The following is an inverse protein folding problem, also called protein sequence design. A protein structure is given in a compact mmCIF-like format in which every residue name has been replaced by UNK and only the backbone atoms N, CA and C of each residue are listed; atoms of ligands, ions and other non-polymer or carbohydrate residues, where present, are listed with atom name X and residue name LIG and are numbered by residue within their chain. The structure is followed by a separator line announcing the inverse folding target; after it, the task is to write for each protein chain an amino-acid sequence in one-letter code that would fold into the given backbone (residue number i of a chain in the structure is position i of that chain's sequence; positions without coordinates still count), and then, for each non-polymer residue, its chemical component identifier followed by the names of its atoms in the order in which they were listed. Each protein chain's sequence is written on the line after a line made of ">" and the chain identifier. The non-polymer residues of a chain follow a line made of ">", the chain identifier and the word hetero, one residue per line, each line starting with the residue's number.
data_IF_603473385876
#
_entry.id   IF_603473385876
#
_cell.length_a   1.000
_cell.length_b   1.000
_cell.length_c   1.000
_cell.angle_alpha   90.00
_cell.angle_beta   90.00
_cell.angle_gamma   90.00
#
_symmetry.space_group_name_H-M   'P 1'
#
loop_
_entity.id
_entity.type
_entity.pdbx_description
1 polymer ?
#
# COMPACT_ATOMS: atom_id res chain seq x y z
N UNK A 1 -25.61 -7.01 -66.74
CA UNK A 1 -25.51 -7.44 -64.92
C UNK A 1 -24.69 -8.10 -64.86
N UNK A 2 -23.46 -7.87 -63.95
CA UNK A 2 -23.04 -8.49 -63.04
C UNK A 2 -22.25 -7.82 -62.21
N UNK A 3 -22.86 -7.38 -60.65
CA UNK A 3 -22.31 -6.49 -59.96
C UNK A 3 -21.32 -7.42 -59.26
N UNK A 4 -20.11 -6.53 -59.04
CA UNK A 4 -18.57 -7.58 -58.26
C UNK A 4 -19.47 -7.40 -56.96
N UNK A 5 -19.09 -8.47 -56.05
CA UNK A 5 -19.68 -8.18 -54.44
C UNK A 5 -19.50 -7.10 -53.71
N UNK A 6 -20.08 -6.18 -52.35
CA UNK A 6 -19.70 -5.66 -52.28
C UNK A 6 -18.47 -5.85 -50.99
N UNK A 7 -17.75 -4.77 -50.98
CA UNK A 7 -16.27 -5.26 -50.16
C UNK A 7 -16.89 -4.83 -48.24
N UNK A 8 -16.68 -5.71 -48.03
CA UNK A 8 -17.17 -6.16 -46.67
C UNK A 8 -16.65 -5.18 -45.45
N UNK A 9 -17.40 -4.62 -45.16
CA UNK A 9 -16.89 -3.82 -44.10
C UNK A 9 -16.04 -4.39 -42.97
N UNK A 10 -14.61 -3.76 -42.70
CA UNK A 10 -13.71 -4.05 -41.95
C UNK A 10 -14.47 -3.25 -40.59
N UNK A 11 -15.51 -4.03 -39.94
CA UNK A 11 -15.79 -3.54 -38.62
C UNK A 11 -15.16 -4.63 -37.02
N UNK A 12 -14.36 -5.25 -36.98
CA UNK A 12 -13.86 -6.26 -35.95
C UNK A 12 -12.71 -5.80 -35.60
N UNK A 13 -11.29 -5.34 -35.66
CA UNK A 13 -9.85 -5.23 -35.52
C UNK A 13 -9.97 -4.45 -34.11
N UNK A 14 -10.29 -3.37 -33.46
CA UNK A 14 -10.39 -2.88 -32.53
C UNK A 14 -10.27 -2.97 -30.83
N UNK A 15 -11.79 -4.00 -31.07
CA UNK A 15 -12.05 -4.49 -30.31
C UNK A 15 -10.98 -6.20 -29.32
N UNK A 16 -10.29 -6.41 -30.44
CA UNK A 16 -9.41 -7.83 -29.99
C UNK A 16 -7.77 -7.18 -29.87
N UNK A 17 -7.70 -5.82 -30.52
CA UNK A 17 -6.40 -4.99 -30.05
C UNK A 17 -6.57 -4.91 -28.86
N UNK A 18 -7.84 -3.64 -28.28
CA UNK A 18 -8.18 -3.48 -27.13
C UNK A 18 -7.99 -4.57 -25.98
N UNK A 19 -8.50 -5.74 -26.22
CA UNK A 19 -8.18 -6.74 -25.29
C UNK A 19 -7.15 -7.54 -25.33
N UNK A 20 -6.39 -7.34 -26.43
CA UNK A 20 -5.16 -8.06 -27.24
C UNK A 20 -4.21 -6.72 -25.75
N UNK A 21 -4.57 -5.37 -24.98
CA UNK A 21 -3.98 -4.84 -24.57
C UNK A 21 -4.36 -4.78 -23.20
N UNK A 22 -5.23 -5.00 -22.87
CA UNK A 22 -5.53 -5.14 -21.00
C UNK A 22 -5.11 -4.82 -19.93
N UNK A 23 -3.89 -5.00 -19.89
CA UNK A 23 -2.68 -5.25 -19.06
C UNK A 23 -2.14 -3.54 -19.10
N UNK A 24 -2.91 -2.39 -20.06
CA UNK A 24 -2.51 -0.95 -19.64
C UNK A 24 -2.99 -0.10 -18.97
N UNK A 25 -4.17 -0.76 -18.65
CA UNK A 25 -5.56 -0.53 -17.70
C UNK A 25 -5.20 -1.43 -16.82
N UNK A 26 -5.10 -2.50 -16.87
CA UNK A 26 -5.76 -3.07 -15.99
C UNK A 26 -5.67 -2.89 -14.36
N UNK A 27 -6.62 -3.17 -13.16
CA UNK A 27 -6.76 -3.17 -11.79
C UNK A 27 -6.20 -4.43 -11.34
N UNK A 28 -4.96 -4.81 -10.93
CA UNK A 28 -4.57 -5.84 -10.31
C UNK A 28 -4.59 -5.91 -9.00
N UNK A 29 -5.27 -7.18 -8.12
CA UNK A 29 -5.18 -7.08 -6.63
C UNK A 29 -4.83 -8.11 -6.18
N UNK A 30 -3.51 -7.91 -5.30
CA UNK A 30 -2.41 -8.84 -4.79
C UNK A 30 -2.82 -8.97 -3.67
N UNK A 31 -2.94 -10.57 -3.69
CA UNK A 31 -3.57 -11.48 -2.60
C UNK A 31 -2.08 -12.19 -1.50
N UNK A 32 -1.94 -12.01 -1.17
CA UNK A 32 -0.77 -12.45 0.32
C UNK A 32 -2.24 -13.65 0.70
N UNK A 33 -1.89 -14.71 0.00
CA UNK A 33 -2.57 -15.96 0.46
C UNK A 33 -3.02 -16.47 2.00
N UNK A 34 -1.76 -15.96 2.84
CA UNK A 34 -2.13 -16.75 4.19
C UNK A 34 -2.92 -15.55 4.86
N UNK A 35 -3.15 -14.70 4.54
CA UNK A 35 -3.99 -13.89 5.52
C UNK A 35 -5.03 -13.17 4.71
N UNK A 36 -5.20 -14.01 3.39
CA UNK A 36 -7.19 -13.51 2.34
C UNK A 36 -7.56 -13.32 3.21
N UNK A 37 -8.09 -15.27 3.74
CA UNK A 37 -9.54 -16.27 3.97
C UNK A 37 -8.87 -17.53 4.25
N UNK A 38 -9.21 -17.76 5.17
CA UNK A 38 -8.85 -19.51 5.74
C UNK A 38 -10.00 -20.20 4.98
N UNK A 39 -10.03 -21.19 4.46
CA UNK A 39 -11.11 -21.78 3.82
C UNK A 39 -10.83 -23.58 4.92
N UNK A 40 -10.26 -23.88 5.65
CA UNK A 40 -10.01 -25.30 6.49
C UNK A 40 -10.33 -24.96 7.62
N UNK A 41 -9.98 -23.81 8.23
CA UNK A 41 -9.76 -23.90 10.07
C UNK A 41 -8.09 -23.97 10.62
N UNK A 42 -7.21 -23.77 9.91
CA UNK A 42 -5.94 -24.25 10.14
C UNK A 42 -5.45 -22.95 10.95
N UNK A 43 -5.91 -22.00 10.38
CA UNK A 43 -5.42 -20.30 11.38
C UNK A 43 -5.16 -19.61 9.98
N UNK A 44 -4.45 -20.69 8.62
CA UNK A 44 -3.49 -19.58 7.42
C UNK A 44 -4.73 -19.67 6.25
N UNK A 45 -4.72 -18.79 5.46
CA UNK A 45 -5.37 -18.65 4.43
C UNK A 45 -4.74 -19.15 3.12
N UNK A 46 -6.01 -19.83 2.16
CA UNK A 46 -5.61 -21.00 1.64
C UNK A 46 -6.02 -20.38 0.33
N UNK A 47 -6.19 -21.73 -0.99
CA UNK A 47 -6.93 -20.98 -2.07
C UNK A 47 -8.21 -21.34 -1.64
N UNK A 48 -9.17 -22.35 -1.20
CA UNK A 48 -10.39 -22.39 -0.49
C UNK A 48 -11.22 -21.49 -0.22
N UNK A 49 -10.20 -20.76 0.86
CA UNK A 49 -10.50 -19.31 1.41
C UNK A 49 -10.12 -18.29 -0.01
N UNK A 50 -9.81 -18.23 -1.11
CA UNK A 50 -9.37 -17.41 -1.65
C UNK A 50 -10.72 -17.75 -2.69
N UNK A 51 -11.04 -19.07 -3.02
CA UNK A 51 -12.09 -19.01 -3.97
C UNK A 51 -13.27 -18.95 -3.54
N UNK A 52 -13.71 -18.77 -1.92
CA UNK A 52 -14.73 -18.83 -1.42
C UNK A 52 -15.20 -16.90 -1.63
N UNK A 53 -14.28 -16.51 -1.82
CA UNK A 53 -14.17 -14.45 -2.34
C UNK A 53 -14.15 -14.10 -3.27
N UNK A 54 -14.26 -14.98 -4.33
CA UNK A 54 -14.25 -14.50 -5.45
C UNK A 54 -15.06 -13.81 -6.28
N UNK A 55 -16.33 -13.79 -5.56
CA UNK A 55 -17.69 -13.11 -5.77
C UNK A 55 -17.37 -11.71 -5.36
N UNK A 56 -16.32 -11.20 -4.11
CA UNK A 56 -16.14 -10.19 -3.16
C UNK A 56 -14.75 -9.50 -4.23
N UNK A 57 -14.16 -9.83 -4.85
CA UNK A 57 -12.94 -9.11 -5.52
C UNK A 57 -13.69 -8.65 -6.99
N UNK A 58 -14.57 -9.66 -7.62
CA UNK A 58 -15.14 -9.65 -8.91
C UNK A 58 -16.05 -7.98 -8.39
N UNK A 59 -16.97 -8.21 -7.47
CA UNK A 59 -17.83 -6.86 -6.99
C UNK A 59 -16.77 -5.92 -6.94
N UNK A 60 -15.67 -5.88 -6.39
CA UNK A 60 -14.92 -4.63 -5.83
C UNK A 60 -14.36 -3.87 -7.26
N UNK A 61 -14.52 -5.12 -8.51
CA UNK A 61 -13.93 -5.00 -10.25
C UNK A 61 -12.53 -4.66 -10.42
N UNK A 62 -12.12 -5.23 -10.04
CA UNK A 62 -10.23 -5.80 -10.31
C UNK A 62 -10.41 -6.51 -11.63
N UNK A 63 -9.34 -6.02 -12.66
CA UNK A 63 -9.45 -6.98 -13.61
C UNK A 63 -8.80 -8.26 -13.46
N UNK A 64 -7.37 -8.57 -11.89
CA UNK A 64 -7.07 -9.59 -12.45
C UNK A 64 -6.08 -9.94 -10.75
N UNK A 65 -6.18 -11.07 -10.48
CA UNK A 65 -5.41 -11.45 -9.32
C UNK A 65 -4.13 -11.73 -9.27
N UNK A 66 -3.06 -11.41 -8.23
CA UNK A 66 -1.82 -11.77 -8.58
C UNK A 66 -1.58 -12.36 -6.89
N UNK A 67 -1.78 -13.57 -6.75
CA UNK A 67 -1.28 -14.31 -5.64
C UNK A 67 0.26 -14.63 -5.20
N UNK A 68 0.84 -14.06 -3.64
CA UNK A 68 2.20 -14.24 -3.19
C UNK A 68 2.05 -16.11 -3.73
N UNK A 69 3.35 -16.39 -4.02
CA UNK A 69 3.98 -18.01 -3.99
C UNK A 69 3.69 -18.05 -2.42
N UNK A 70 2.97 -19.85 -2.39
CA UNK A 70 2.30 -20.64 -1.27
C UNK A 70 3.42 -21.58 -1.19
N UNK A 71 4.21 -21.66 -2.00
CA UNK A 71 5.53 -22.98 -1.85
C UNK A 71 6.29 -22.89 -0.46
N UNK A 72 6.51 -23.45 0.79
CA UNK A 72 7.50 -23.23 1.43
C UNK A 72 8.75 -22.85 1.00
N UNK A 73 9.00 -21.77 1.39
CA UNK A 73 10.90 -20.86 0.59
C UNK A 73 11.68 -21.86 1.07
N UNK A 74 12.71 -22.46 0.84
CA UNK A 74 13.88 -23.06 1.61
C UNK A 74 14.34 -22.16 3.14
N UNK A 75 14.24 -21.34 2.64
CA UNK A 75 15.15 -19.92 3.07
C UNK A 75 16.01 -19.44 3.42
N UNK A 76 16.99 -19.83 1.67
CA UNK A 76 18.17 -20.21 2.09
C UNK A 76 18.72 -18.21 1.78
N UNK A 77 17.66 -17.46 1.17
CA UNK A 77 18.24 -15.99 1.03
C UNK A 77 18.19 -14.87 1.90
N UNK A 78 17.16 -15.23 2.65
CA UNK A 78 16.88 -14.73 3.96
C UNK A 78 17.91 -14.52 5.36
N UNK A 79 19.02 -15.60 5.23
CA UNK A 79 19.75 -15.47 6.49
C UNK A 79 20.94 -15.82 5.26
N UNK A 80 21.56 -14.51 5.22
CA UNK A 80 23.36 -14.32 4.30
C UNK A 80 23.67 -15.88 4.80
N UNK A 81 23.93 -16.53 3.47
CA UNK A 81 24.58 -17.58 3.36
C UNK A 81 25.56 -17.43 4.44
N UNK A 82 25.89 -18.62 5.37
CA UNK A 82 26.77 -18.75 6.07
C UNK A 82 27.86 -18.87 5.37
N UNK A 83 29.10 -18.13 5.75
CA UNK A 83 30.06 -18.32 4.86
C UNK A 83 31.11 -19.40 4.98
N UNK A 84 30.95 -20.83 4.27
CA UNK A 84 31.83 -21.88 3.94
C UNK A 84 33.05 -21.66 5.00
N UNK A 85 33.39 -22.19 5.72
CA UNK A 85 35.09 -22.27 5.90
C UNK A 85 35.90 -22.25 5.09
N UNK A 86 36.49 -21.15 5.14
CA UNK A 86 37.83 -21.18 4.24
C UNK A 86 38.88 -21.97 4.20
N UNK A 87 38.84 -22.93 3.65
CA UNK A 87 39.71 -24.01 3.39
C UNK A 87 41.46 -23.09 3.48
N UNK A 88 41.67 -23.09 4.69
CA UNK A 88 43.17 -22.87 4.86
C UNK A 88 44.00 -23.31 3.99
N UNK A 89 44.41 -22.57 2.31
CA UNK A 89 45.42 -23.12 2.06
C UNK A 89 46.70 -21.95 2.56
N UNK A 90 47.57 -23.25 3.20
CA UNK A 90 48.99 -22.34 3.52
C UNK A 90 49.50 -21.85 2.54
N UNK A 91 50.43 -20.74 2.71
CA UNK A 91 50.93 -20.53 1.34
C UNK A 91 51.65 -18.49 1.71
N UNK A 92 52.08 -18.86 2.66
CA UNK A 92 53.51 -18.07 2.09
C UNK A 92 53.73 -16.47 1.93
N UNK A 93 54.61 -16.31 2.70
CA UNK A 93 55.30 -14.72 2.63
C UNK A 93 55.15 -13.50 3.80
N UNK A 94 55.39 -13.20 4.80
CA UNK A 94 55.17 -12.27 5.44
C UNK A 94 55.72 -10.76 5.10
N UNK A 95 55.41 -9.52 5.73
CA UNK A 95 55.85 -8.38 5.82
C UNK A 95 55.24 -7.79 7.49
N UNK A 96 56.22 -7.16 8.17
CA UNK A 96 56.60 -7.23 9.31
C UNK A 96 56.00 -5.00 9.25
N UNK A 97 55.15 -4.97 9.99
CA UNK A 97 55.17 -3.49 10.74
C UNK A 97 53.90 -3.49 12.00
N UNK A 98 54.69 -2.91 12.87
CA UNK A 98 55.38 -2.02 13.99
C UNK A 98 54.48 -1.37 14.60
N UNK A 99 54.04 -1.98 15.63
CA UNK A 99 53.34 -0.96 17.02
C UNK A 99 54.10 0.25 17.10
N UNK A 100 53.18 1.28 17.43
CA UNK A 100 53.52 2.34 18.14
C UNK A 100 52.60 2.85 19.35
N UNK A 101 52.42 2.87 20.41
CA UNK A 101 51.56 3.16 21.22
C UNK A 101 52.14 5.25 21.23
N UNK A 102 51.11 5.68 21.52
CA UNK A 102 51.16 6.97 22.14
C UNK A 102 49.97 7.47 22.18
N UNK A 103 49.64 8.44 23.19
CA UNK A 103 50.12 8.86 24.46
C UNK A 103 48.48 9.31 25.13
N UNK A 104 48.67 9.51 26.28
CA UNK A 104 47.59 9.96 27.52
C UNK A 104 47.93 11.26 27.77
N UNK A 105 47.35 12.02 26.70
CA UNK A 105 47.39 13.47 27.11
C UNK A 105 45.97 14.34 28.14
N UNK A 106 46.69 14.39 29.40
CA UNK A 106 45.50 15.16 30.04
C UNK A 106 45.07 16.48 29.68
N UNK A 107 43.56 16.55 29.33
CA UNK A 107 43.32 18.65 29.61
C UNK A 107 42.23 18.92 30.84
N UNK A 108 42.44 19.64 31.66
CA UNK A 108 41.77 20.14 33.00
C UNK A 108 40.41 20.77 32.44
N UNK A 109 39.79 20.85 33.36
CA UNK A 109 38.34 21.87 33.18
C UNK A 109 38.36 23.15 33.29
N UNK A 110 37.76 23.58 32.45
CA UNK A 110 37.31 25.13 32.09
C UNK A 110 36.07 25.82 32.59
N UNK A 111 35.81 26.27 33.96
CA UNK A 111 34.59 26.90 33.70
C UNK A 111 34.24 27.98 33.29
N UNK A 112 33.27 28.44 32.97
CA UNK A 112 33.01 29.33 31.53
C UNK A 112 31.36 29.39 31.52
N UNK A 113 30.51 30.00 33.00
CA UNK A 113 29.22 30.63 32.44
C UNK A 113 28.85 31.21 31.05
N UNK A 114 27.49 30.55 30.15
CA UNK A 114 26.63 31.49 29.14
C UNK A 114 26.12 30.32 28.61
N UNK A 115 25.10 30.81 28.93
CA UNK A 115 23.36 30.53 27.80
C UNK A 115 22.93 29.24 27.71
N UNK A 116 21.45 28.75 28.13
CA UNK A 116 20.48 27.91 27.60
C UNK A 116 20.87 28.16 26.10
N UNK A 117 21.48 27.35 25.30
CA UNK A 117 21.39 27.26 23.90
C UNK A 117 20.66 25.78 23.95
N UNK A 118 19.20 25.53 23.45
CA UNK A 118 18.55 24.67 22.76
C UNK A 118 19.49 24.12 22.20
N UNK A 119 20.12 22.79 22.40
CA UNK A 119 21.45 22.11 21.69
C UNK A 119 20.05 22.03 20.22
N UNK A 120 20.10 22.06 19.35
CA UNK A 120 18.67 21.46 18.27
C UNK A 120 19.60 19.95 18.13
N UNK A 121 19.01 19.28 17.95
CA UNK A 121 18.67 17.55 18.33
C UNK A 121 19.82 17.27 16.57
N UNK A 122 21.03 16.62 17.55
CA UNK A 122 22.42 16.83 16.34
C UNK A 122 21.69 15.00 16.10
N UNK A 123 21.53 15.08 14.59
CA UNK A 123 20.89 13.74 14.07
C UNK A 123 20.41 12.98 13.56
N UNK A 124 18.97 13.40 13.78
CA UNK A 124 17.96 13.10 13.13
C UNK A 124 18.43 12.27 12.10
N UNK A 125 18.70 10.77 12.07
CA UNK A 125 19.10 9.83 11.23
C UNK A 125 18.06 9.38 10.21
N UNK A 126 18.27 9.56 9.33
CA UNK A 126 16.94 9.65 8.48
C UNK A 126 15.99 8.39 8.91
N UNK A 127 14.91 8.12 9.53
CA UNK A 127 13.98 7.24 9.02
C UNK A 127 14.55 6.33 7.86
N UNK A 128 15.38 5.26 7.59
CA UNK A 128 15.16 4.09 6.52
C UNK A 128 13.86 2.85 6.99
N UNK A 129 13.47 2.29 7.71
CA UNK A 129 12.99 1.23 8.10
C UNK A 129 11.47 2.29 9.13
N UNK A 130 10.73 0.73 9.07
CA UNK A 130 9.08 1.45 9.59
C UNK A 130 9.45 1.07 11.26
N UNK A 131 10.09 0.66 11.29
CA UNK A 131 11.00 -0.16 12.82
C UNK A 131 11.55 1.54 13.51
N UNK A 132 12.21 2.38 12.85
CA UNK A 132 12.87 3.53 13.08
C UNK A 132 11.69 4.35 13.64
N UNK A 133 10.12 3.79 13.37
CA UNK A 133 8.79 4.95 13.63
C UNK A 133 7.85 4.46 14.44
N UNK A 134 7.95 3.09 15.00
CA UNK A 134 7.12 2.45 15.58
C UNK A 134 6.34 2.79 16.88
N UNK A 135 6.97 3.56 17.90
CA UNK A 135 6.72 4.12 18.76
C UNK A 135 6.68 5.75 18.82
N UNK A 136 6.74 6.39 17.44
CA UNK A 136 6.26 7.98 17.33
C UNK A 136 5.20 7.92 17.07
N UNK A 137 4.35 9.20 17.66
CA UNK A 137 2.56 9.46 17.53
C UNK A 137 2.09 8.90 16.17
N UNK A 138 1.60 8.27 15.61
CA UNK A 138 0.41 8.95 14.42
C UNK A 138 -0.53 9.08 14.72
N UNK A 139 -1.05 10.10 13.59
CA UNK A 139 -2.60 10.53 13.69
C UNK A 139 -3.28 10.09 12.82
N UNK A 140 -4.19 8.64 13.12
CA UNK A 140 -4.66 7.45 11.88
C UNK A 140 -5.73 7.92 11.37
N UNK A 141 -6.24 9.01 11.91
CA UNK A 141 -7.25 9.93 11.14
C UNK A 141 -6.93 11.15 9.98
N UNK A 142 -5.94 11.29 10.21
CA UNK A 142 -4.88 12.21 8.75
C UNK A 142 -4.62 11.26 7.94
N UNK A 143 -3.77 9.82 8.76
CA UNK A 143 -3.28 8.62 7.88
C UNK A 143 -4.25 8.19 6.96
N UNK A 144 -5.49 8.01 7.60
CA UNK A 144 -6.38 7.48 6.96
C UNK A 144 -7.17 8.20 5.73
N UNK A 145 -7.16 10.00 5.99
CA UNK A 145 -7.39 10.94 4.95
C UNK A 145 -6.74 10.58 3.94
N UNK A 146 -5.17 10.96 3.91
CA UNK A 146 -4.12 10.51 3.27
C UNK A 146 -4.08 9.18 2.02
N UNK A 147 -4.52 8.63 2.60
CA UNK A 147 -4.30 7.24 1.45
C UNK A 147 -5.16 7.02 0.91
N UNK A 148 -6.91 7.48 1.41
CA UNK A 148 -7.95 7.57 0.54
C UNK A 148 -7.55 8.82 -0.12
N UNK A 149 -6.72 9.41 -0.09
CA UNK A 149 -6.14 10.95 -1.51
C UNK A 149 -5.32 10.34 -2.35
N UNK A 150 -4.38 9.59 -1.70
CA UNK A 150 -3.23 8.95 -2.81
C UNK A 150 -3.60 7.94 -3.46
N UNK A 151 -5.20 7.23 -3.37
CA UNK A 151 -5.66 5.77 -3.26
C UNK A 151 -6.33 6.61 -4.80
N UNK A 152 -7.13 7.70 -4.69
CA UNK A 152 -7.98 8.23 -6.24
C UNK A 152 -6.49 9.17 -7.21
N UNK A 153 -5.48 9.30 -6.40
CA UNK A 153 -4.39 9.89 -7.37
C UNK A 153 -4.13 8.86 -8.35
N UNK A 154 -3.40 7.70 -7.56
CA UNK A 154 -3.06 6.50 -7.84
C UNK A 154 -4.10 6.24 -9.32
N UNK A 155 -4.82 5.80 -8.88
CA UNK A 155 -6.45 5.58 -10.07
C UNK A 155 -6.38 6.24 -11.08
N UNK A 156 -5.99 7.52 -10.64
CA UNK A 156 -6.49 8.58 -12.10
C UNK A 156 -5.21 8.30 -12.88
N UNK A 157 -4.02 8.27 -12.63
CA UNK A 157 -2.76 8.12 -13.66
C UNK A 157 -2.67 7.22 -14.28
N UNK A 158 -2.10 7.39 -15.46
CA UNK A 158 -1.93 6.57 -16.86
C UNK A 158 -0.87 5.19 -16.60
N UNK A 159 -1.74 4.12 -17.00
CA UNK A 159 -1.34 2.93 -16.74
C UNK A 159 -2.07 1.69 -16.21
N UNK A 160 -1.79 0.96 -15.41
CA UNK A 160 -2.58 -0.59 -14.70
C UNK A 160 -1.96 -0.16 -13.13
N UNK A 161 -2.94 -0.44 -12.19
CA UNK A 161 -2.71 0.05 -11.00
C UNK A 161 -2.70 -1.37 -9.83
N UNK A 162 -2.02 -1.26 -9.02
CA UNK A 162 -2.27 -2.53 -8.28
C UNK A 162 -2.96 -2.32 -6.90
N UNK A 163 -4.05 -2.87 -6.20
CA UNK A 163 -4.50 -2.79 -5.03
C UNK A 163 -3.71 -3.95 -3.94
N UNK A 164 -3.50 -3.40 -3.01
CA UNK A 164 -2.99 -4.74 -2.08
C UNK A 164 -4.04 -4.90 -1.30
N UNK A 165 -4.00 -6.05 -0.51
CA UNK A 165 -5.50 -6.47 -0.16
C UNK A 165 -5.50 -5.72 1.44
N UNK A 166 -6.79 -5.36 1.69
CA UNK A 166 -7.05 -4.44 3.01
C UNK A 166 -6.82 -2.79 2.82
N UNK A 167 -5.97 -2.95 1.63
CA UNK A 167 -5.86 -1.30 1.49
C UNK A 167 -7.45 -0.67 0.78
N UNK A 168 -8.11 -1.34 0.55
CA UNK A 168 -9.34 -0.73 0.16
C UNK A 168 -10.48 -0.97 1.32
N UNK A 169 -10.09 -1.09 2.78
CA UNK A 169 -10.77 -1.29 4.01
C UNK A 169 -10.31 0.20 4.41
N UNK A 170 -8.53 0.40 3.95
CA UNK A 170 -8.19 1.37 4.60
C UNK A 170 -7.17 0.92 5.85
N UNK A 171 -6.55 0.09 5.93
CA UNK A 171 -6.62 -0.84 7.14
C UNK A 171 -5.42 -0.36 7.52
N UNK A 172 -4.54 0.30 8.61
CA UNK A 172 -3.61 0.96 9.28
C UNK A 172 -2.36 -0.18 9.16
N UNK A 173 -0.63 -0.17 9.33
CA UNK A 173 0.04 -1.08 10.04
C UNK A 173 -0.55 -1.44 10.88
N UNK A 174 -0.24 -2.48 11.67
CA UNK A 174 -0.61 -3.00 13.04
C UNK A 174 1.41 -3.59 13.87
N UNK A 175 1.50 -2.20 14.73
CA UNK A 175 2.76 -1.70 14.95
C UNK A 175 3.14 -2.56 16.32
N UNK A 176 1.71 -3.18 17.12
CA UNK A 176 1.80 -3.29 18.28
C UNK A 176 2.24 -5.19 18.47
N UNK A 177 2.11 -6.34 17.21
CA UNK A 177 1.71 -7.42 17.06
C UNK A 177 2.49 -8.06 18.06
N UNK A 178 2.59 -8.92 19.12
CA UNK A 178 3.77 -9.87 19.98
C UNK A 178 4.93 -10.38 19.33
N UNK A 179 5.69 -10.12 19.89
CA UNK A 179 6.77 -10.71 19.47
C UNK A 179 6.53 -12.02 19.17
N UNK A 180 6.08 -12.63 20.08
CA UNK A 180 6.06 -14.51 19.90
C UNK A 180 5.26 -14.87 18.38
N UNK A 181 4.28 -13.82 18.02
CA UNK A 181 3.73 -13.87 17.13
C UNK A 181 4.41 -13.78 15.88
N UNK A 182 5.22 -12.89 15.45
CA UNK A 182 5.96 -12.35 14.31
C UNK A 182 7.15 -13.61 13.91
N UNK A 183 6.75 -13.69 12.14
CA UNK A 183 7.31 -14.36 11.38
C UNK A 183 8.29 -14.12 10.57
N UNK A 184 8.41 -12.91 10.21
CA UNK A 184 8.97 -12.29 8.79
C UNK A 184 10.30 -12.68 9.58
N UNK A 185 10.93 -13.25 8.34
CA UNK A 185 12.36 -13.28 8.17
C UNK A 185 13.16 -12.27 8.73
N UNK A 186 13.08 -11.32 8.88
CA UNK A 186 13.79 -10.11 8.80
C UNK A 186 13.46 -9.66 10.70
N UNK A 187 12.50 -10.36 11.77
CA UNK A 187 12.47 -10.50 12.84
C UNK A 187 14.06 -11.19 13.72
N UNK A 188 13.91 -12.47 13.02
CA UNK A 188 14.68 -13.52 12.72
C UNK A 188 16.33 -12.97 12.89
N UNK A 189 16.86 -11.76 12.89
CA UNK A 189 18.14 -11.46 12.18
C UNK A 189 18.44 -11.33 13.71
N UNK A 190 19.76 -11.00 13.91
CA UNK A 190 20.76 -10.85 15.33
C UNK A 190 19.71 -9.52 15.82
N UNK A 191 19.80 -9.69 17.06
CA UNK A 191 19.01 -8.30 17.68
C UNK A 191 17.72 -7.95 17.36
N UNK A 192 17.13 -9.00 16.92
CA UNK A 192 15.48 -8.56 17.26
C UNK A 192 15.42 -6.42 16.67
N UNK A 193 15.91 -5.82 15.66
CA UNK A 193 15.86 -4.68 15.78
C UNK A 193 14.99 -4.24 14.34
N UNK A 194 14.16 -5.28 13.84
CA UNK A 194 13.54 -4.97 12.36
C UNK A 194 11.83 -5.83 12.93
N UNK A 195 11.07 -5.25 12.77
CA UNK A 195 9.78 -6.03 13.37
C UNK A 195 9.28 -6.56 11.81
N UNK A 196 9.85 -6.16 10.69
CA UNK A 196 9.87 -6.69 9.52
C UNK A 196 8.39 -6.40 8.44
N UNK A 197 7.84 -7.52 8.23
CA UNK A 197 6.44 -7.26 7.17
C UNK A 197 5.15 -7.71 7.85
N UNK A 198 5.32 -8.09 8.99
CA UNK A 198 3.91 -8.48 9.78
C UNK A 198 2.63 -7.79 10.00
N UNK A 199 3.41 -6.97 10.31
CA UNK A 199 1.71 -5.25 10.77
C UNK A 199 0.87 -5.20 9.50
N UNK A 200 1.37 -5.69 8.09
CA UNK A 200 0.73 -5.47 6.92
C UNK A 200 0.49 -6.98 6.31
N UNK A 201 0.52 -7.85 7.10
CA UNK A 201 0.32 -9.25 6.57
C UNK A 201 -0.89 -9.86 7.57
N UNK A 202 -1.19 -8.87 8.49
CA UNK A 202 -2.74 -9.38 9.74
C UNK A 202 -3.89 -9.56 8.76
N UNK A 203 -3.84 -11.02 9.07
CA UNK A 203 -5.54 -11.46 8.61
C UNK A 203 -6.71 -10.63 8.57
N UNK A 204 -7.31 -10.44 6.63
CA UNK A 204 -8.34 -9.78 6.66
C UNK A 204 -9.46 -9.35 7.40
N UNK A 205 -10.31 -8.57 7.58
CA UNK A 205 -11.36 -8.54 8.58
C UNK A 205 -12.61 -8.64 7.46
N UNK A 206 -13.12 -9.79 7.58
CA UNK A 206 -14.47 -10.16 6.59
C UNK A 206 -16.19 -9.65 7.37
N UNK A 207 -16.13 -9.89 8.93
CA UNK A 207 -17.78 -9.83 9.36
C UNK A 207 -17.17 -10.14 10.85
N UNK A 208 -18.22 -9.61 11.27
CA UNK A 208 -18.43 -9.55 12.80
C UNK A 208 -18.24 -8.44 13.85
N UNK A 209 -18.30 -8.94 14.99
CA UNK A 209 -17.72 -7.82 15.66
C UNK A 209 -16.47 -7.92 16.78
N UNK A 210 -16.25 -8.74 16.80
CA UNK A 210 -15.21 -9.62 17.64
C UNK A 210 -14.24 -10.64 16.54
N UNK A 211 -12.50 -10.34 16.53
CA UNK A 211 -11.99 -11.04 16.31
C UNK A 211 -12.17 -12.49 16.29
N UNK A 212 -11.48 -13.43 15.54
CA UNK A 212 -11.33 -13.28 14.01
C UNK A 212 -12.35 -12.58 12.96
N UNK A 213 -12.42 -12.05 13.06
CA UNK A 213 -13.88 -11.11 12.09
C UNK A 213 -13.82 -12.22 10.85
N UNK A 214 -14.13 -13.42 11.07
CA UNK A 214 -14.58 -13.59 10.24
C UNK A 214 -13.54 -14.46 8.72
N UNK A 215 -12.36 -14.65 9.23
CA UNK A 215 -11.12 -14.99 8.79
C UNK A 215 -11.10 -16.40 8.19
N UNK A 216 -11.55 -17.33 9.36
CA UNK A 216 -11.50 -18.85 9.55
C UNK A 216 -13.19 -19.00 9.94
N UNK A 217 -13.32 -20.16 9.62
CA UNK A 217 -14.43 -20.53 9.48
C UNK A 217 -15.24 -20.72 11.15
N UNK A 218 -16.34 -20.52 11.59
CA UNK A 218 -16.81 -20.93 12.82
C UNK A 218 -16.23 -22.71 13.16
N UNK A 219 -15.99 -23.45 14.61
CA UNK A 219 -15.58 -24.20 14.47
C UNK A 219 -13.96 -24.59 14.34
N UNK A 220 -13.58 -23.92 13.83
CA UNK A 220 -11.55 -23.49 13.22
C UNK A 220 -10.88 -24.00 14.74
N UNK A 221 -10.03 -24.79 14.47
CA UNK A 221 -9.05 -25.88 15.32
C UNK A 221 -7.91 -24.72 15.60
N UNK A 222 -7.82 -23.92 14.73
CA UNK A 222 -6.73 -23.08 15.22
C UNK A 222 -7.01 -21.30 15.73
N UNK A 223 -6.24 -20.10 15.86
CA UNK A 223 -6.28 -19.06 15.43
C UNK A 223 -6.26 -18.37 14.46
N UNK A 224 -6.09 -17.55 13.86
CA UNK A 224 -5.34 -17.03 12.87
C UNK A 224 -4.02 -16.75 13.33
N UNK A 225 -3.48 -16.99 12.18
CA UNK A 225 -1.69 -16.95 12.25
C UNK A 225 -1.09 -16.03 12.98
N UNK A 226 -1.61 -14.46 12.32
CA UNK A 226 -1.49 -13.60 13.57
C UNK A 226 -2.67 -12.89 13.86
N UNK A 227 -2.38 -12.16 15.34
CA UNK A 227 -3.34 -11.74 15.87
C UNK A 227 -4.36 -10.45 15.10
N UNK A 228 -5.74 -10.43 15.13
CA UNK A 228 -6.19 -8.85 14.38
C UNK A 228 -6.44 -7.97 15.79
N UNK A 229 -6.41 -6.59 15.37
CA UNK A 229 -6.24 -5.93 16.13
C UNK A 229 -8.14 -5.57 16.56
N UNK A 230 -8.50 -5.82 17.79
CA UNK A 230 -10.09 -5.21 18.16
C UNK A 230 -10.39 -4.37 17.80
N UNK A 231 -10.06 -3.21 17.25
CA UNK A 231 -10.29 -2.09 16.81
C UNK A 231 -10.89 -2.01 15.29
N UNK A 232 -10.53 -3.44 14.97
CA UNK A 232 -10.71 -3.49 13.45
C UNK A 232 -11.91 -3.35 12.89
N UNK A 233 -13.59 -4.00 14.39
CA UNK A 233 -14.30 -4.03 14.33
C UNK A 233 -15.28 -3.28 13.23
N UNK A 234 -15.24 -1.84 13.51
CA UNK A 234 -15.81 -1.11 12.77
C UNK A 234 -14.90 -0.69 10.86
N UNK A 235 -13.89 -1.35 10.69
CA UNK A 235 -13.22 -1.48 9.49
C UNK A 235 -13.50 -2.90 8.43
N UNK A 236 -14.50 -3.92 9.29
CA UNK A 236 -14.32 -5.25 8.30
C UNK A 236 -14.91 -5.00 7.03
N UNK A 237 -14.95 -5.46 6.03
CA UNK A 237 -15.60 -5.87 5.01
C UNK A 237 -17.09 -5.61 5.31
N UNK A 238 -18.08 -6.70 6.03
CA UNK A 238 -19.37 -6.36 6.44
C UNK A 238 -19.78 -4.99 6.87
N UNK A 239 -18.93 -4.27 7.82
CA UNK A 239 -19.45 -2.46 8.19
C UNK A 239 -19.20 -2.07 7.22
N UNK A 240 -18.27 -1.74 6.43
CA UNK A 240 -17.90 -0.96 5.36
C UNK A 240 -18.92 -1.31 4.36
N UNK A 241 -19.49 -2.21 4.33
CA UNK A 241 -20.26 -2.73 3.36
C UNK A 241 -21.93 -1.54 3.37
N UNK A 242 -21.77 -1.51 4.79
CA UNK A 242 -23.44 -0.69 4.91
C UNK A 242 -23.21 0.99 5.37
N UNK A 243 -21.90 1.12 5.10
CA UNK A 243 -21.62 2.13 5.34
C UNK A 243 -20.98 2.96 3.69
N UNK A 244 -22.29 4.27 3.25
CA UNK A 244 -21.50 4.80 1.94
C UNK A 244 -20.61 5.86 1.94
N UNK A 245 -20.35 6.32 3.29
CA UNK A 245 -18.93 7.20 3.08
C UNK A 245 -18.02 6.03 3.32
N UNK A 246 -17.25 4.90 3.47
CA UNK A 246 -16.46 4.14 3.67
C UNK A 246 -15.26 4.05 2.76
N UNK A 247 -14.17 3.53 3.19
CA UNK A 247 -13.25 3.39 2.01
C UNK A 247 -13.41 2.17 1.09
N UNK A 248 -14.09 1.18 1.54
CA UNK A 248 -14.22 0.12 0.62
C UNK A 248 -15.50 0.70 -0.45
N UNK A 249 -16.45 1.32 0.03
CA UNK A 249 -17.62 2.09 -1.14
C UNK A 249 -16.38 3.13 -1.86
N UNK A 250 -15.45 4.00 -1.56
CA UNK A 250 -14.71 4.74 -2.44
C UNK A 250 -14.16 4.19 -3.58
N UNK A 251 -13.34 2.73 -3.07
CA UNK A 251 -12.62 2.13 -4.05
C UNK A 251 -13.89 1.63 -5.03
N UNK A 252 -14.61 0.84 -4.08
CA UNK A 252 -16.15 0.37 -5.48
C UNK A 252 -16.26 1.37 -6.85
N UNK A 253 -16.59 2.80 -6.59
CA UNK A 253 -16.88 3.43 -6.97
C UNK A 253 -15.86 4.18 -7.91
N UNK A 254 -14.30 4.69 -7.57
CA UNK A 254 -13.30 4.78 -7.94
C UNK A 254 -13.27 3.88 -9.45
N UNK A 255 -13.27 2.36 -8.95
CA UNK A 255 -12.89 1.57 -9.67
C UNK A 255 -14.14 1.18 -10.91
N UNK A 256 -15.06 1.58 -10.74
CA UNK A 256 -16.56 1.94 -11.24
C UNK A 256 -16.15 3.20 -12.24
N UNK A 257 -15.35 3.83 -12.28
CA UNK A 257 -15.90 5.62 -12.66
C UNK A 257 -14.14 4.95 -13.69
N UNK A 258 -13.47 4.56 -12.97
CA UNK A 258 -11.98 4.21 -14.01
C UNK A 258 -12.12 2.94 -15.24
N UNK A 259 -12.81 2.40 -14.74
CA UNK A 259 -13.47 1.43 -15.78
C UNK A 259 -14.38 1.84 -16.96
N UNK A 260 -15.13 2.80 -16.95
CA UNK A 260 -16.68 3.39 -17.49
C UNK A 260 -15.96 4.69 -17.85
N UNK A 261 -14.99 5.47 -17.51
CA UNK A 261 -14.14 6.97 -18.08
C UNK A 261 -13.31 6.52 -18.78
N UNK A 262 -14.02 7.16 -20.52
CA UNK A 262 -12.66 6.74 -21.92
C UNK A 262 -11.04 7.35 -21.36
N UNK A 263 -11.31 8.42 -20.57
CA UNK A 263 -9.90 8.80 -20.23
C UNK A 263 -9.43 8.14 -19.87
N UNK A 264 -9.61 7.76 -18.59
CA UNK A 264 -8.98 6.53 -17.93
C UNK A 264 -8.45 5.37 -18.10
N UNK A 265 -7.84 4.53 -17.09
CA UNK A 265 -6.82 3.92 -17.53
C UNK A 265 -5.15 4.02 -18.26
N UNK A 266 -5.01 3.41 -19.96
CA UNK A 266 -4.34 3.58 -20.79
C UNK A 266 -4.66 5.09 -21.10
N UNK A 267 -3.36 5.91 -21.69
CA UNK A 267 -3.54 7.37 -22.11
C UNK A 267 -2.43 8.33 -21.79
N UNK A 268 -2.74 9.32 -21.93
CA UNK A 268 -1.81 10.53 -21.72
C UNK A 268 -2.43 11.25 -20.97
N UNK A 269 -1.74 12.45 -20.09
CA UNK A 269 -1.96 12.95 -19.05
C UNK A 269 -1.16 14.87 -19.32
N UNK A 270 -2.02 15.77 -18.99
CA UNK A 270 -1.21 16.62 -18.93
C UNK A 270 -1.30 17.72 -17.96
N UNK A 271 0.03 17.99 -17.34
CA UNK A 271 0.13 18.81 -16.26
C UNK A 271 -0.82 20.29 -15.90
N UNK A 272 -1.92 20.63 -14.90
CA UNK A 272 -2.42 22.15 -14.90
C UNK A 272 -1.41 22.92 -14.23
N UNK A 273 -1.17 23.96 -14.29
CA UNK A 273 -0.29 24.97 -13.51
C UNK A 273 -1.20 25.38 -12.10
N UNK A 274 -0.98 24.91 -11.02
CA UNK A 274 -1.12 25.27 -10.02
C UNK A 274 -0.03 25.66 -9.20
N UNK A 275 -0.81 26.62 -8.10
CA UNK A 275 0.44 27.18 -6.34
C UNK A 275 0.76 26.22 -6.07
N UNK A 276 2.30 25.90 -5.33
CA UNK A 276 2.45 24.86 -4.62
C UNK A 276 1.86 24.53 -3.79
N UNK A 277 1.87 23.09 -3.56
CA UNK A 277 1.18 22.09 -2.76
C UNK A 277 -0.35 21.30 -3.00
N UNK A 278 -0.66 22.36 -4.31
CA UNK A 278 -1.83 21.66 -5.07
C UNK A 278 -1.33 21.27 -6.94
N UNK A 279 -1.23 19.95 -6.46
CA UNK A 279 -1.26 18.89 -8.07
C UNK A 279 -2.83 18.98 -8.89
N UNK A 280 -2.45 19.16 -9.88
CA UNK A 280 -3.43 18.97 -10.91
C UNK A 280 -3.19 18.36 -12.02
N UNK A 281 -3.78 17.78 -12.58
CA UNK A 281 -3.81 17.41 -14.18
C UNK A 281 -4.96 16.82 -14.87
N UNK A 282 -5.20 17.18 -16.24
CA UNK A 282 -6.12 16.61 -17.39
C UNK A 282 -5.70 15.52 -17.98
N UNK A 283 -6.70 14.60 -18.39
CA UNK A 283 -6.83 13.29 -18.98
C UNK A 283 -7.68 13.75 -20.11
N UNK A 284 -7.71 13.35 -21.63
CA UNK A 284 -8.59 13.38 -22.73
C UNK A 284 -9.32 11.65 -23.13
N UNK A 285 -10.47 11.55 -23.42
CA UNK A 285 -11.58 13.08 -23.06
C UNK A 285 -11.81 13.58 -21.63
N UNK A 286 -12.32 15.22 -21.34
CA UNK A 286 -12.59 15.37 -20.30
C UNK A 286 -13.00 14.55 -18.72
N UNK A 287 -11.37 14.54 -18.25
CA UNK A 287 -11.33 14.42 -16.98
C UNK A 287 -10.44 15.29 -16.59
N UNK A 288 -10.18 15.69 -15.07
CA UNK A 288 -9.35 15.89 -14.44
C UNK A 288 -9.04 15.63 -12.79
N UNK A 289 -8.02 15.71 -12.64
CA UNK A 289 -8.05 15.47 -11.11
C UNK A 289 -6.98 16.25 -10.31
N UNK A 290 -7.24 16.58 -9.20
CA UNK A 290 -7.03 17.40 -8.34
C UNK A 290 -6.74 16.93 -6.66
N UNK A 291 -5.77 17.08 -6.14
CA UNK A 291 -4.91 16.77 -5.14
C UNK A 291 -4.60 18.21 -4.29
N UNK A 292 -5.18 17.95 -3.00
CA UNK A 292 -4.20 19.17 -2.40
C UNK A 292 -3.94 18.58 -1.24
N UNK A 293 -2.78 19.05 -0.59
CA UNK A 293 -1.59 19.25 0.78
C UNK A 293 -1.34 20.12 1.31
N UNK A 294 -1.30 21.20 0.36
CA UNK A 294 -1.40 22.82 1.14
C UNK A 294 -2.26 22.44 3.26
N UNK A 295 -2.35 23.71 3.53
CA UNK A 295 -3.00 24.12 4.63
C UNK A 295 -4.34 24.59 4.27
N UNK A 296 -4.65 24.89 3.43
CA UNK A 296 -6.02 25.67 3.06
C UNK A 296 -6.85 24.77 2.30
N UNK A 297 -7.91 25.16 1.96
CA UNK A 297 -9.02 24.71 1.01
C UNK A 297 -8.86 25.56 -0.16
N UNK A 298 -8.54 24.59 -1.62
CA UNK A 298 -8.86 25.10 -2.45
C UNK A 298 -10.10 24.91 -3.94
N UNK A 299 -10.43 25.95 -4.57
CA UNK A 299 -11.46 25.90 -5.98
C UNK A 299 -10.94 24.57 -6.33
N UNK A 300 -12.60 24.52 -6.89
CA UNK A 300 -12.47 23.30 -8.28
C UNK A 300 -12.60 24.23 -9.33
N UNK A 301 -11.85 24.26 -10.13
CA UNK A 301 -11.63 25.81 -11.07
C UNK A 301 -12.94 25.18 -12.37
N UNK A 302 -12.55 23.63 -12.77
CA UNK A 302 -14.17 23.71 -13.85
C UNK A 302 -14.16 21.98 -13.72
N UNK A 303 -15.87 21.87 -14.00
CA UNK A 303 -16.17 20.43 -14.29
C UNK A 303 -17.07 20.50 -13.32
N UNK A 304 -18.01 18.38 -13.64
CA UNK A 304 -18.84 18.46 -12.30
C UNK A 304 -17.66 17.48 -11.41
N UNK A 305 -18.36 17.49 -9.87
CA UNK A 305 -17.64 16.37 -9.16
C UNK A 305 -17.69 15.13 -9.17
N UNK A 306 -16.92 14.48 -10.39
CA UNK A 306 -17.59 13.11 -9.86
C UNK A 306 -16.99 11.91 -8.73
N UNK A 307 -15.92 12.06 -8.11
CA UNK A 307 -15.86 11.22 -6.77
C UNK A 307 -14.91 12.70 -6.00
N UNK A 308 -14.92 12.45 -4.82
CA UNK A 308 -13.55 12.78 -4.12
C UNK A 308 -13.64 12.07 -3.19
N UNK A 309 -12.21 12.20 -2.54
CA UNK A 309 -11.61 11.25 -1.58
C UNK A 309 -12.36 11.39 -0.25
N UNK A 310 -12.63 12.29 0.24
CA UNK A 310 -13.24 12.83 1.41
C UNK A 310 -14.81 13.74 1.25
N UNK A 311 -15.59 14.47 2.10
CA UNK A 311 -16.21 15.80 2.23
C UNK A 311 -15.31 16.85 1.58
N UNK A 312 -15.99 17.48 0.20
CA UNK A 312 -15.97 19.06 0.34
C UNK A 312 -16.32 19.82 1.23
N UNK A 313 -15.44 21.21 1.24
CA UNK A 313 -16.03 22.48 2.31
C UNK A 313 -17.86 22.40 2.21
N UNK A 314 -18.53 23.22 2.82
CA UNK A 314 -20.13 23.59 2.44
C UNK A 314 -19.80 24.93 1.09
N UNK A 315 -18.92 25.32 0.94
CA UNK A 315 -18.54 25.94 -0.69
C UNK A 315 -18.34 25.54 -1.60
N UNK A 316 -17.92 24.21 -1.40
CA UNK A 316 -17.58 23.37 -2.65
C UNK A 316 -16.05 23.80 -2.56
N UNK A 317 -15.20 23.68 -1.45
CA UNK A 317 -13.70 23.41 -1.71
C UNK A 317 -13.18 22.37 -1.15
N UNK A 318 -12.30 21.94 -2.13
CA UNK A 318 -11.49 21.02 -1.91
C UNK A 318 -10.55 20.93 -0.12
N UNK A 319 -10.93 20.37 0.61
CA UNK A 319 -10.14 20.39 2.07
C UNK A 319 -8.20 20.00 1.61
N UNK A 320 -7.88 20.50 2.51
CA UNK A 320 -6.30 19.73 2.85
C UNK A 320 -6.60 17.96 2.55
N UNK A 321 -5.59 17.58 2.39
CA UNK A 321 -5.37 15.95 2.39
C UNK A 321 -6.16 15.40 1.60
N UNK A 322 -7.05 15.85 0.30
CA UNK A 322 -8.12 15.18 -0.44
C UNK A 322 -7.67 15.59 -1.88
N UNK A 323 -8.51 14.23 -2.93
CA UNK A 323 -8.12 14.47 -4.24
C UNK A 323 -9.86 14.31 -4.60
N UNK A 324 -9.67 14.93 -5.68
CA UNK A 324 -11.49 15.49 -6.36
C UNK A 324 -10.89 15.18 -7.70
N UNK A 325 -11.86 13.70 -8.72
CA UNK A 325 -12.00 13.50 -10.06
C UNK A 325 -13.27 14.45 -10.61
N UNK A 326 -13.00 15.28 -11.53
CA UNK A 326 -13.89 16.05 -12.38
C UNK A 326 -13.77 15.69 -14.21
N UNK A 327 -15.00 15.73 -14.05
CA UNK A 327 -16.12 15.44 -15.43
C UNK A 327 -15.45 16.87 -15.90
N UNK A 328 -15.35 17.28 -17.51
CA UNK A 328 -14.69 18.08 -18.17
C UNK A 328 -15.07 18.57 -19.19
#
# INVERSE_FOLDING_TARGET
>A
MAGGPPKSAVMSDDTDRDSARWWRSAVIYQVYIRSFADGNGDGFGDIAGLRSRLGYLAGLGVDAVWITPWYRSPMKDALGARSAPRRDQRGGAGIRRGRRRADVGSLQPRHGQGGLALRAPQHIRPARHLSDMIDLPADLSVGLRRARAAALLMLALPGGAYVYQGEELGLAEVEDLPEEALTDPSWQLPGHTNRGRDGCRVPLPWSGEEPPFGFSPPGSFRPPWLPQPAAWRGVTVEAQAKDPGSTLELFRRALEIRRRHPALGAGSMEWLDRPAGVLSFTREPGFACLVNVTGEPVPVLSGAVLLASGDLTDEGLVPRDSTVWLDR
#
